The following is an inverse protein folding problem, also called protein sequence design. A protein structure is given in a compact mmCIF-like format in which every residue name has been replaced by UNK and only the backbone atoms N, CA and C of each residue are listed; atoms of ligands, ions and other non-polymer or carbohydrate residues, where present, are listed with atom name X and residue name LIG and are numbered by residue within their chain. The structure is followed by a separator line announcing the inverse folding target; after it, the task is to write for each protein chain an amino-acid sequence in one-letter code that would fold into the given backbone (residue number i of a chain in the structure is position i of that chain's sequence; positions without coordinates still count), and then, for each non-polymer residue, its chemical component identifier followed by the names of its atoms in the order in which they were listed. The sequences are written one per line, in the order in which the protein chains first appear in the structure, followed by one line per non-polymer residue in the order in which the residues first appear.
data_IF_573589213266
#
_entry.id   IF_573589213266
#
_cell.length_a   1.000
_cell.length_b   1.000
_cell.length_c   1.000
_cell.angle_alpha   90.00
_cell.angle_beta   90.00
_cell.angle_gamma   90.00
#
_symmetry.space_group_name_H-M   'P 1'
#
loop_
_entity.id
_entity.type
_entity.pdbx_description
1 polymer ?
#
# COMPACT_ATOMS: atom_id res chain seq x y z
N UNK A 1 -13.28 -26.57 16.46
CA UNK A 1 -12.55 -25.78 14.87
C UNK A 1 -13.49 -25.32 14.19
N UNK A 2 -13.58 -23.64 14.20
CA UNK A 2 -14.80 -22.92 13.41
C UNK A 2 -14.04 -23.01 12.13
N UNK A 3 -14.91 -23.18 10.79
CA UNK A 3 -14.32 -23.32 10.13
C UNK A 3 -14.66 -21.89 9.44
N UNK A 4 -13.30 -21.39 9.16
CA UNK A 4 -12.99 -20.21 8.24
C UNK A 4 -13.39 -19.79 7.20
N UNK A 5 -14.36 -19.48 6.93
CA UNK A 5 -14.62 -19.16 5.17
C UNK A 5 -13.78 -17.68 4.69
N UNK A 6 -12.92 -17.69 3.77
CA UNK A 6 -12.34 -16.78 3.20
C UNK A 6 -13.47 -15.95 1.54
N UNK A 7 -13.28 -14.89 1.95
CA UNK A 7 -14.12 -14.40 0.62
C UNK A 7 -13.23 -13.66 0.09
N UNK A 8 -12.32 -14.25 -0.76
CA UNK A 8 -12.02 -13.72 -2.00
C UNK A 8 -12.29 -12.64 -2.65
N UNK A 9 -13.43 -12.52 -2.96
CA UNK A 9 -13.86 -11.16 -3.63
C UNK A 9 -13.94 -10.23 -2.66
N UNK A 10 -14.04 -10.23 -1.56
CA UNK A 10 -13.57 -9.18 -0.39
C UNK A 10 -12.40 -9.18 -0.17
N UNK A 11 -11.38 -10.09 -0.34
CA UNK A 11 -9.59 -10.09 -0.31
C UNK A 11 -9.07 -9.13 -1.71
N UNK A 12 -9.52 -9.13 -2.82
CA UNK A 12 -9.55 -8.48 -4.13
C UNK A 12 -9.70 -7.04 -4.23
N UNK A 13 -11.33 -6.58 -3.24
CA UNK A 13 -11.86 -5.45 -3.20
C UNK A 13 -10.67 -4.64 -1.79
N UNK A 14 -10.09 -5.00 -1.33
CA UNK A 14 -9.25 -4.54 -0.12
C UNK A 14 -7.71 -4.53 -1.09
N UNK A 15 -7.41 -5.27 -1.93
CA UNK A 15 -6.12 -5.38 -2.29
C UNK A 15 -6.04 -4.15 -3.18
N UNK A 16 -7.40 -4.09 -4.33
CA UNK A 16 -7.34 -2.70 -4.97
C UNK A 16 -7.46 -1.39 -4.12
N UNK A 17 -8.11 -1.46 -2.65
CA UNK A 17 -8.35 -0.24 -2.10
C UNK A 17 -6.96 -0.09 -1.85
N UNK A 18 -5.83 -0.67 -1.32
CA UNK A 18 -4.78 -0.97 -0.94
C UNK A 18 -3.57 -0.37 -1.86
N UNK A 19 -4.03 -0.90 -2.64
CA UNK A 19 -2.63 -0.16 -4.28
C UNK A 19 -3.37 1.28 -4.34
N UNK A 20 -4.71 1.58 -4.58
CA UNK A 20 -5.06 3.36 -4.68
C UNK A 20 -4.39 4.33 -3.55
N UNK A 21 -4.36 3.63 -2.57
CA UNK A 21 -4.25 4.25 -1.45
C UNK A 21 -2.32 4.67 -1.73
N UNK A 22 -1.67 3.29 -1.82
CA UNK A 22 -0.36 3.75 -2.03
C UNK A 22 -0.04 4.36 -3.26
N UNK A 23 -1.23 4.48 -4.74
CA UNK A 23 -0.72 5.45 -5.47
C UNK A 23 -1.15 6.61 -4.98
N UNK A 24 -1.75 6.85 -4.42
CA UNK A 24 -2.23 8.15 -3.48
C UNK A 24 -1.03 9.04 -3.02
N UNK A 25 -0.68 8.13 -2.04
CA UNK A 25 0.24 8.69 -1.28
C UNK A 25 1.88 9.18 -2.19
N UNK A 26 2.27 8.08 -3.61
CA UNK A 26 3.10 8.83 -4.03
C UNK A 26 2.85 9.38 -5.20
N UNK A 27 1.49 9.98 -5.29
CA UNK A 27 1.09 11.36 -6.06
C UNK A 27 1.15 12.50 -4.70
N UNK A 28 1.03 11.96 -4.19
CA UNK A 28 1.20 13.05 -2.77
C UNK A 28 2.85 13.60 -2.81
N UNK A 29 3.41 12.16 -2.59
CA UNK A 29 4.79 12.32 -2.39
C UNK A 29 5.72 13.68 -3.87
N UNK A 30 5.09 13.36 -4.99
CA UNK A 30 5.60 13.60 -5.82
C UNK A 30 5.21 15.25 -5.78
N UNK A 31 4.29 15.83 -5.69
CA UNK A 31 3.75 17.43 -5.61
C UNK A 31 4.51 17.79 -4.27
N UNK A 32 4.84 16.93 -3.02
CA UNK A 32 5.16 17.44 -1.95
C UNK A 32 6.90 17.56 -2.72
N UNK A 33 7.37 16.92 -3.45
CA UNK A 33 8.63 17.02 -3.78
C UNK A 33 9.01 18.06 -4.62
N UNK A 34 8.03 18.46 -5.58
CA UNK A 34 8.14 19.77 -6.16
C UNK A 34 7.50 21.06 -5.84
N UNK A 35 7.55 20.67 -4.61
CA UNK A 35 7.30 21.94 -3.85
C UNK A 35 8.18 22.39 -2.81
N UNK A 36 8.94 23.33 -3.17
CA UNK A 36 10.18 24.32 -2.71
C UNK A 36 9.98 25.60 -1.78
N UNK A 37 10.63 25.37 -0.67
CA UNK A 37 10.56 27.15 -0.19
C UNK A 37 11.87 27.94 -0.32
N UNK A 38 11.99 29.09 -1.82
CA UNK A 38 13.00 28.96 -2.00
C UNK A 38 14.37 30.02 -0.91
N UNK A 39 15.52 30.27 -0.56
CA UNK A 39 15.97 30.82 0.05
C UNK A 39 15.66 32.26 -0.23
N UNK A 40 15.20 33.13 1.04
CA UNK A 40 15.30 34.36 0.95
C UNK A 40 13.75 34.50 1.19
N UNK A 41 12.67 33.55 0.79
CA UNK A 41 11.36 33.56 1.19
C UNK A 41 10.87 34.18 2.18
N UNK A 42 11.71 34.20 3.51
CA UNK A 42 11.08 34.90 4.60
C UNK A 42 11.50 36.25 4.96
N UNK A 43 12.40 36.92 3.51
CA UNK A 43 12.90 38.20 4.13
C UNK A 43 14.13 38.33 4.86
N UNK A 44 14.03 39.60 5.49
CA UNK A 44 15.10 39.96 6.70
C UNK A 44 14.70 39.81 7.75
N UNK A 45 13.89 38.55 8.28
CA UNK A 45 13.49 38.54 9.78
C UNK A 45 14.58 38.00 10.20
N UNK A 46 14.68 38.26 11.63
CA UNK A 46 15.42 38.35 12.58
C UNK A 46 15.14 36.45 12.89
N UNK A 47 16.07 35.27 12.33
CA UNK A 47 15.38 34.01 12.56
C UNK A 47 15.00 33.54 11.26
N UNK A 48 14.87 34.04 10.11
CA UNK A 48 14.63 33.48 8.69
C UNK A 48 15.58 32.36 8.12
N UNK A 49 16.97 32.19 8.64
CA UNK A 49 17.70 31.00 8.59
C UNK A 49 17.57 29.93 9.67
N UNK A 50 16.84 29.67 10.87
CA UNK A 50 16.38 29.42 11.87
C UNK A 50 14.69 28.37 11.23
N UNK A 51 13.93 29.03 10.93
CA UNK A 51 13.23 28.80 10.52
C UNK A 51 12.95 27.83 9.43
N UNK A 52 13.64 28.48 8.09
CA UNK A 52 14.09 27.88 6.96
C UNK A 52 14.73 26.53 7.31
N UNK A 53 15.40 26.39 8.28
CA UNK A 53 15.92 25.32 8.90
C UNK A 53 15.13 24.13 8.99
N UNK A 54 14.30 24.67 10.11
CA UNK A 54 13.11 23.51 11.01
C UNK A 54 12.19 23.44 9.94
N UNK A 55 12.00 24.00 8.84
CA UNK A 55 10.64 24.15 7.81
C UNK A 55 11.48 22.81 6.58
N UNK A 56 13.00 22.70 6.72
CA UNK A 56 13.56 21.75 5.39
C UNK A 56 13.32 20.81 6.03
N UNK A 57 14.13 20.76 7.67
CA UNK A 57 13.89 19.31 8.57
C UNK A 57 12.54 18.67 8.35
N UNK A 58 11.93 19.43 9.12
CA UNK A 58 10.13 19.14 9.31
C UNK A 58 9.31 18.31 7.77
N UNK A 59 9.62 19.05 6.58
CA UNK A 59 9.21 18.98 5.31
C UNK A 59 10.04 17.80 4.79
N UNK A 60 11.24 17.54 5.01
CA UNK A 60 11.93 16.03 4.78
C UNK A 60 11.53 14.88 5.68
N UNK A 61 11.04 15.29 6.76
CA UNK A 61 10.53 14.02 7.47
C UNK A 61 9.46 13.40 7.22
N UNK A 62 8.99 14.37 7.20
CA UNK A 62 7.15 14.79 5.93
C UNK A 62 7.82 13.23 4.84
N UNK A 63 8.04 13.56 4.30
CA UNK A 63 8.62 12.99 2.80
C UNK A 63 8.61 11.50 3.30
N UNK A 64 10.16 11.26 4.05
CA UNK A 64 10.14 9.99 4.56
C UNK A 64 8.88 8.89 5.19
N UNK A 65 8.03 9.99 5.88
CA UNK A 65 6.65 9.24 6.70
C UNK A 65 5.58 8.89 5.46
N UNK A 66 5.48 9.71 4.32
CA UNK A 66 4.48 9.88 3.05
C UNK A 66 5.30 8.50 2.42
N UNK A 67 6.45 8.22 2.09
CA UNK A 67 7.32 7.23 1.44
C UNK A 67 6.73 5.91 2.06
N UNK A 68 7.47 5.52 3.85
CA UNK A 68 6.70 4.66 4.23
C UNK A 68 5.79 4.19 4.52
N UNK A 69 4.48 5.29 4.66
CA UNK A 69 3.19 5.06 4.24
C UNK A 69 3.09 4.10 2.64
N UNK A 70 3.56 4.55 1.73
CA UNK A 70 2.89 4.06 0.74
C UNK A 70 3.61 2.47 0.81
N UNK A 71 4.72 2.57 0.35
CA UNK A 71 5.50 0.97 0.93
C UNK A 71 4.59 0.16 1.66
N UNK A 72 4.02 0.65 3.37
CA UNK A 72 3.24 0.06 4.07
C UNK A 72 1.69 -0.34 2.85
N UNK A 73 1.18 0.15 2.54
CA UNK A 73 -0.43 -0.17 1.56
C UNK A 73 0.15 -1.10 0.44
N UNK A 74 1.34 -0.80 -0.34
CA UNK A 74 1.43 -1.80 -1.65
C UNK A 74 1.95 -2.76 -1.03
N UNK A 75 2.85 -3.37 0.29
CA UNK A 75 3.03 -4.41 0.43
C UNK A 75 1.84 -5.03 1.18
N UNK A 76 1.09 -4.90 1.93
CA UNK A 76 -0.56 -5.19 2.09
C UNK A 76 -1.16 -5.44 1.03
N UNK A 77 -1.33 -4.63 0.46
CA UNK A 77 -1.74 -4.98 -1.51
C UNK A 77 -1.81 -6.45 -1.71
N UNK A 78 -0.02 -5.86 -2.30
CA UNK A 78 0.72 -7.64 -2.43
C UNK A 78 0.16 -8.98 -1.54
N UNK A 79 0.29 -8.84 -0.11
CA UNK A 79 0.06 -10.08 0.45
C UNK A 79 -1.41 -10.39 0.27
N UNK A 80 -2.36 -8.97 -0.04
CA UNK A 80 -3.74 -9.84 -0.23
C UNK A 80 -3.83 -10.46 -1.04
N UNK A 81 -2.77 -9.73 -2.29
CA UNK A 81 -3.07 -10.61 -3.85
C UNK A 81 -2.69 -12.42 -3.81
N UNK A 82 -1.18 -12.25 -3.01
CA UNK A 82 -0.83 -13.81 -2.78
C UNK A 82 -1.59 -14.60 -2.29
N UNK A 83 -2.25 -13.86 -1.13
CA UNK A 83 -3.37 -14.92 0.06
C UNK A 83 -4.65 -15.09 -1.24
N UNK A 84 -5.30 -14.11 -1.74
CA UNK A 84 -6.29 -14.60 -3.22
C UNK A 84 -6.04 -15.78 -3.83
N UNK A 85 -4.79 -16.02 -4.58
CA UNK A 85 -4.09 -16.62 -5.40
C UNK A 85 -3.87 -18.22 -4.56
N UNK A 86 -3.57 -18.06 -3.56
CA UNK A 86 -3.58 -18.84 -2.81
C UNK A 86 -4.85 -20.00 -2.50
N UNK A 87 -5.73 -19.28 -1.97
CA UNK A 87 -7.18 -19.81 -2.18
C UNK A 87 -7.48 -20.35 -3.66
N UNK A 88 -7.18 -19.66 -4.46
CA UNK A 88 -8.15 -19.92 -5.86
C UNK A 88 -7.36 -21.13 -6.45
N UNK A 89 -5.87 -21.28 -6.23
CA UNK A 89 -5.26 -22.57 -6.58
C UNK A 89 -5.85 -23.90 -5.18
N UNK A 90 -5.84 -24.10 -4.25
CA UNK A 90 -6.44 -24.41 -3.44
C UNK A 90 -7.57 -25.16 -4.03
N UNK A 91 -8.60 -24.24 -4.37
CA UNK A 91 -9.84 -24.85 -4.52
C UNK A 91 -9.71 -25.32 -5.79
N UNK A 92 -9.32 -25.00 -6.87
CA UNK A 92 -8.90 -25.54 -8.29
C UNK A 92 -8.18 -27.29 -7.66
N UNK A 93 -6.90 -27.58 -6.83
CA UNK A 93 -6.96 -28.61 -6.59
C UNK A 93 -7.93 -29.38 -5.86
N UNK A 94 -8.93 -29.03 -5.14
CA UNK A 94 -9.81 -29.43 -4.37
C UNK A 94 -11.02 -30.24 -5.26
N UNK A 95 -11.20 -29.36 -5.99
CA UNK A 95 -11.94 -30.07 -7.47
C UNK A 95 -11.33 -30.79 -8.49
N UNK A 96 -10.48 -30.60 -8.52
CA UNK A 96 -9.81 -31.80 -9.44
C UNK A 96 -9.87 -32.91 -9.03
N UNK A 97 -9.69 -33.37 -7.79
CA UNK A 97 -9.14 -34.90 -6.48
C UNK A 97 -10.47 -35.00 -6.58
N UNK A 98 -12.04 -33.97 -6.09
CA UNK A 98 -12.97 -34.30 -6.21
C UNK A 98 -13.49 -35.14 -7.82
N UNK A 99 -13.15 -34.78 -8.57
CA UNK A 99 -13.54 -34.95 -10.45
C UNK A 99 -12.83 -36.70 -10.43
N UNK A 100 -11.83 -36.77 -10.22
CA UNK A 100 -11.11 -37.55 -10.15
C UNK A 100 -11.42 -39.09 -9.23
N UNK A 101 -11.80 -38.46 -8.38
CA UNK A 101 -12.86 -39.32 -6.79
C UNK A 101 -13.96 -40.33 -7.55
N UNK A 102 -14.63 -39.13 -7.96
CA UNK A 102 -16.12 -39.47 -8.54
C UNK A 102 -15.99 -40.57 -9.52
N UNK A 103 -14.61 -40.30 -10.66
CA UNK A 103 -14.73 -41.31 -11.86
C UNK A 103 -14.13 -42.63 -11.70
N UNK A 104 -13.55 -42.65 -10.14
CA UNK A 104 -12.63 -44.03 -9.48
C UNK A 104 -13.97 -44.63 -9.50
N UNK A 105 -15.15 -44.06 -8.34
CA UNK A 105 -16.19 -44.68 -8.17
C UNK A 105 -17.77 -44.62 -9.06
N UNK A 106 -17.52 -44.60 -9.92
CA UNK A 106 -18.38 -45.23 -11.19
C UNK A 106 -17.82 -46.29 -11.95
#
# INVERSE_FOLDING_TARGET
MTAFRVDVGALARARAAHHDLSAQFAALESDRAAADLPDGALGKMISSDEILAAFRSRYTGLGEAIAALTEAYRNIGDGLAVTADGYAQTDAQVADLQARLEAVLR
#
